data_IF_339337254794
#
_entry.id   IF_339337254794
#
_cell.length_a   1.000
_cell.length_b   1.000
_cell.length_c   1.000
_cell.angle_alpha   90.00
_cell.angle_beta   90.00
_cell.angle_gamma   90.00
#
_symmetry.space_group_name_H-M   'P 1'
#
loop_
_entity.id
_entity.type
_entity.pdbx_description
1 polymer ?
#
# COMPACT_ATOMS: atom_id res chain seq x y z
N UNK A 1 -8.61 17.52 -41.61
CA UNK A 1 -7.11 16.22 -41.19
C UNK A 1 -6.79 16.53 -39.52
N UNK A 2 -7.60 17.60 -38.68
CA UNK A 2 -7.80 17.82 -37.37
C UNK A 2 -8.33 17.20 -36.43
N UNK A 3 -9.65 16.40 -36.54
CA UNK A 3 -10.43 15.81 -35.66
C UNK A 3 -9.85 14.59 -34.92
N UNK A 4 -9.00 14.02 -35.43
CA UNK A 4 -8.69 12.46 -35.48
C UNK A 4 -7.48 12.60 -33.97
N UNK A 5 -6.94 13.57 -33.71
CA UNK A 5 -6.04 13.73 -32.38
C UNK A 5 -6.42 13.96 -31.27
N UNK A 6 -6.98 14.40 -30.71
CA UNK A 6 -8.11 14.96 -29.66
C UNK A 6 -8.94 13.25 -29.30
N UNK A 7 -9.00 12.00 -30.37
CA UNK A 7 -9.81 10.50 -29.30
C UNK A 7 -9.01 10.05 -28.96
N UNK A 8 -7.40 9.94 -28.87
CA UNK A 8 -6.95 9.14 -28.74
C UNK A 8 -5.67 9.64 -27.41
N UNK A 9 -6.02 10.29 -27.32
CA UNK A 9 -5.50 10.72 -25.35
C UNK A 9 -6.82 10.28 -24.01
N UNK A 10 -7.72 10.03 -24.25
CA UNK A 10 -8.61 9.95 -23.31
C UNK A 10 -8.75 8.17 -23.27
N UNK A 11 -8.45 7.60 -23.86
CA UNK A 11 -8.20 5.96 -23.53
C UNK A 11 -6.97 5.53 -23.22
N UNK A 12 -6.44 6.29 -22.58
CA UNK A 12 -5.00 5.59 -21.83
C UNK A 12 -4.51 6.52 -20.30
N UNK A 13 -6.11 6.33 -19.52
CA UNK A 13 -6.27 6.78 -18.17
C UNK A 13 -6.74 5.65 -17.58
N UNK A 14 -7.24 5.24 -18.01
CA UNK A 14 -7.98 3.96 -17.76
C UNK A 14 -7.18 2.64 -16.94
N UNK A 15 -6.25 2.80 -16.13
CA UNK A 15 -6.31 1.74 -14.97
C UNK A 15 -5.31 2.15 -14.15
N UNK A 16 -6.03 1.68 -12.70
CA UNK A 16 -5.27 2.56 -11.28
C UNK A 16 -5.37 3.90 -11.10
N UNK A 17 -6.55 4.20 -10.91
CA UNK A 17 -7.20 5.24 -10.16
C UNK A 17 -7.88 3.75 -8.77
N UNK A 18 -7.67 3.33 -7.56
CA UNK A 18 -8.34 3.25 -6.57
C UNK A 18 -8.77 4.73 -6.13
N UNK A 19 -9.10 5.11 -6.20
CA UNK A 19 -10.09 5.67 -5.91
C UNK A 19 -11.47 5.30 -5.97
N UNK A 20 -11.35 5.37 -4.15
CA UNK A 20 -12.91 4.69 -3.60
C UNK A 20 -14.11 5.20 -4.27
N UNK A 21 -14.33 4.86 -5.86
CA UNK A 21 -15.90 4.80 -5.88
C UNK A 21 -16.68 4.25 -4.41
N UNK A 22 -17.46 5.64 -3.51
CA UNK A 22 -18.74 5.25 -3.38
C UNK A 22 -19.99 5.18 -4.19
N UNK A 23 -20.11 4.07 -4.47
CA UNK A 23 -21.48 4.00 -4.74
C UNK A 23 -22.68 4.21 -3.80
N UNK A 24 -23.01 5.54 -4.20
CA UNK A 24 -24.07 6.08 -3.24
C UNK A 24 -25.39 5.25 -4.11
N UNK A 25 -25.69 4.07 -3.78
CA UNK A 25 -27.25 3.77 -3.86
C UNK A 25 -28.08 5.11 -2.73
N UNK A 26 -28.52 6.22 -3.44
CA UNK A 26 -29.96 6.89 -2.42
C UNK A 26 -31.08 6.16 -3.49
N UNK A 27 -31.31 5.25 -2.32
CA UNK A 27 -32.85 4.50 -2.21
C UNK A 27 -34.25 5.11 -2.00
N UNK A 28 -34.45 5.79 -3.69
CA UNK A 28 -35.59 6.24 -3.53
C UNK A 28 -36.84 5.25 -4.10
N UNK A 29 -37.74 4.83 -3.48
CA UNK A 29 -38.28 3.16 -4.20
C UNK A 29 -39.41 3.76 -5.07
N UNK A 30 -38.90 3.16 -6.64
CA UNK A 30 -40.17 3.15 -7.13
C UNK A 30 -40.13 1.77 -8.23
N UNK A 31 -40.71 0.83 -8.02
CA UNK A 31 -40.34 -0.43 -8.44
C UNK A 31 -40.76 -0.04 -10.32
N UNK A 32 -39.84 -0.76 -11.05
CA UNK A 32 -40.66 -1.57 -12.24
C UNK A 32 -39.50 -2.80 -12.75
N UNK A 33 -39.93 -3.70 -12.70
CA UNK A 33 -39.16 -5.15 -13.32
C UNK A 33 -38.80 -5.42 -15.15
N UNK A 34 -38.11 -6.09 -15.88
CA UNK A 34 -38.05 -6.70 -16.51
C UNK A 34 -36.37 -6.95 -17.16
N UNK A 35 -35.68 -7.76 -16.71
CA UNK A 35 -35.66 -9.48 -17.81
C UNK A 35 -34.71 -9.02 -19.12
N UNK A 36 -34.14 -10.30 -18.78
CA UNK A 36 -33.35 -10.92 -20.23
C UNK A 36 -31.93 -10.76 -20.39
N UNK A 37 -31.02 -11.61 -20.45
CA UNK A 37 -30.38 -12.53 -21.05
C UNK A 37 -28.78 -12.49 -22.20
N UNK A 38 -27.88 -12.61 -22.02
CA UNK A 38 -27.12 -13.56 -22.77
C UNK A 38 -26.66 -13.20 -23.92
N UNK A 39 -24.96 -13.13 -23.94
CA UNK A 39 -24.85 -14.18 -25.22
C UNK A 39 -23.10 -14.18 -24.97
N UNK A 40 -22.97 -15.63 -24.67
CA UNK A 40 -21.46 -16.17 -24.99
C UNK A 40 -20.69 -16.22 -26.78
N UNK A 41 -19.59 -16.10 -26.56
CA UNK A 41 -19.30 -16.10 -27.68
C UNK A 41 -17.44 -16.59 -27.58
N UNK A 42 -16.99 -18.18 -27.51
CA UNK A 42 -15.73 -18.68 -27.61
C UNK A 42 -15.27 -18.10 -28.80
N UNK A 43 -13.53 -17.86 -28.58
CA UNK A 43 -12.52 -18.29 -29.69
C UNK A 43 -11.68 -18.58 -29.49
N UNK A 44 -10.72 -19.65 -30.06
CA UNK A 44 -9.69 -20.86 -29.57
C UNK A 44 -8.03 -20.46 -30.22
N UNK A 45 -7.16 -20.59 -29.15
CA UNK A 45 -6.50 -21.45 -30.03
C UNK A 45 -4.93 -21.25 -30.36
N UNK A 46 -3.75 -21.55 -30.11
CA UNK A 46 -2.51 -21.79 -30.42
C UNK A 46 -1.57 -21.35 -29.81
N UNK A 47 -0.98 -22.30 -28.91
CA UNK A 47 0.74 -22.41 -28.56
C UNK A 47 1.43 -22.83 -29.59
N UNK A 48 2.90 -22.44 -29.94
CA UNK A 48 3.96 -23.10 -28.67
C UNK A 48 5.10 -21.97 -28.14
N UNK A 49 6.19 -22.28 -27.14
CA UNK A 49 7.52 -22.75 -27.54
C UNK A 49 7.94 -22.53 -26.23
N UNK A 50 8.91 -23.61 -25.95
CA UNK A 50 10.31 -23.85 -25.74
C UNK A 50 10.54 -23.45 -24.03
N UNK A 51 10.67 -24.38 -23.18
CA UNK A 51 11.70 -23.74 -21.77
C UNK A 51 13.12 -23.62 -22.38
N UNK A 52 13.96 -22.73 -21.69
CA UNK A 52 14.98 -21.91 -21.79
C UNK A 52 15.60 -22.68 -20.25
N UNK A 53 16.21 -23.50 -19.87
CA UNK A 53 16.50 -23.37 -18.43
C UNK A 53 18.03 -22.65 -18.13
N UNK A 54 17.74 -21.25 -17.61
CA UNK A 54 18.43 -20.29 -16.67
C UNK A 54 18.97 -20.78 -15.51
N UNK A 55 20.35 -21.09 -15.77
CA UNK A 55 21.33 -21.45 -14.87
C UNK A 55 21.67 -20.44 -13.96
N UNK A 56 20.94 -20.62 -12.26
CA UNK A 56 21.48 -19.41 -11.16
C UNK A 56 23.00 -19.58 -11.00
N UNK A 57 23.90 -18.44 -11.82
CA UNK A 57 25.15 -17.95 -11.17
C UNK A 57 25.10 -17.77 -9.86
N UNK A 58 25.67 -18.39 -9.14
CA UNK A 58 25.96 -18.11 -7.35
C UNK A 58 27.10 -16.97 -7.65
N UNK A 59 27.12 -15.87 -6.79
CA UNK A 59 28.29 -15.02 -6.88
C UNK A 59 28.42 -15.20 -5.28
N UNK A 60 30.09 -15.41 -4.99
CA UNK A 60 30.66 -15.54 -3.96
C UNK A 60 30.63 -14.70 -3.12
N UNK A 61 30.25 -15.04 -1.91
CA UNK A 61 30.06 -14.06 -0.58
C UNK A 61 31.50 -13.04 -0.26
N UNK A 62 31.20 -12.15 -0.62
CA UNK A 62 32.89 -11.23 0.10
C UNK A 62 32.73 -10.49 0.64
N UNK A 63 33.12 -10.88 1.91
CA UNK A 63 33.47 -10.34 3.22
C UNK A 63 34.34 -9.04 3.44
N UNK A 64 33.72 -8.15 2.23
CA UNK A 64 34.48 -6.65 2.37
C UNK A 64 33.53 -5.45 2.63
N UNK A 65 33.94 -4.78 3.42
CA UNK A 65 32.42 -3.98 3.87
C UNK A 65 32.43 -2.91 2.56
N UNK A 66 31.46 -2.27 2.48
CA UNK A 66 31.36 -2.31 0.82
C UNK A 66 31.73 -0.88 0.64
N UNK A 67 32.86 -0.66 -0.19
CA UNK A 67 33.26 0.86 -0.05
C UNK A 67 32.38 1.65 -1.46
N UNK A 68 31.75 3.12 -0.53
CA UNK A 68 30.43 3.64 -1.31
C UNK A 68 31.66 4.77 -2.34
N UNK A 69 32.75 4.47 -2.55
CA UNK A 69 33.75 4.95 -4.03
C UNK A 69 33.44 4.04 -4.48
N UNK A 70 33.07 3.09 -4.85
CA UNK A 70 33.17 1.73 -5.96
C UNK A 70 31.53 2.04 -6.48
N UNK A 71 31.83 2.36 -8.06
CA UNK A 71 30.30 2.86 -8.39
C UNK A 71 29.32 1.51 -8.69
N UNK A 72 29.99 0.29 -8.46
CA UNK A 72 29.21 -1.23 -7.91
C UNK A 72 28.31 -1.23 -7.14
N UNK A 73 28.09 -0.47 -6.18
CA UNK A 73 27.18 -0.22 -5.20
C UNK A 73 25.90 0.11 -5.78
N UNK A 74 25.55 1.15 -6.80
CA UNK A 74 24.45 1.27 -7.66
C UNK A 74 23.80 0.24 -8.69
N UNK A 75 24.40 -0.81 -8.24
CA UNK A 75 23.66 -1.92 -9.48
C UNK A 75 23.17 -3.55 -8.07
N UNK A 76 23.79 -3.45 -7.42
CA UNK A 76 23.42 -4.39 -6.50
C UNK A 76 22.86 -3.99 -5.02
N UNK A 77 21.88 -4.60 -5.21
CA UNK A 77 20.96 -3.80 -3.55
C UNK A 77 21.58 -3.86 -2.15
N UNK A 78 22.38 -5.33 -2.16
CA UNK A 78 22.69 -5.83 -0.79
C UNK A 78 24.06 -4.44 -0.25
N UNK A 79 24.70 -3.99 -1.47
CA UNK A 79 26.26 -3.14 -1.56
C UNK A 79 25.11 -1.98 -1.12
N UNK A 80 24.18 -1.27 -2.06
CA UNK A 80 23.63 0.08 -2.19
C UNK A 80 22.83 0.46 -0.48
N UNK A 81 22.31 -0.61 0.06
CA UNK A 81 22.14 -0.08 1.29
C UNK A 81 22.66 0.54 1.70
N UNK A 82 23.81 0.32 2.24
CA UNK A 82 25.10 0.67 2.97
C UNK A 82 25.08 1.73 3.20
N UNK A 83 25.57 2.02 1.69
CA UNK A 83 26.08 3.43 0.61
C UNK A 83 24.93 4.39 0.78
N UNK A 84 23.76 3.98 0.52
CA UNK A 84 22.88 4.71 -0.16
C UNK A 84 21.89 5.40 1.54
N UNK A 85 22.39 4.70 2.65
CA UNK A 85 21.63 5.06 3.71
C UNK A 85 22.85 5.27 4.79
N UNK A 86 23.89 5.49 4.33
CA UNK A 86 24.93 6.39 4.75
C UNK A 86 24.99 7.76 5.60
N UNK A 87 25.09 7.70 7.04
CA UNK A 87 24.94 8.96 7.89
C UNK A 87 24.71 10.31 6.97
N UNK A 88 25.77 10.44 6.28
CA UNK A 88 25.74 11.85 5.24
C UNK A 88 24.49 11.61 4.15
N UNK A 89 23.69 10.25 3.89
CA UNK A 89 23.07 10.53 2.96
C UNK A 89 21.54 10.37 3.22
N UNK A 90 21.61 9.89 4.93
CA UNK A 90 20.39 10.35 6.30
C UNK A 90 19.76 11.36 6.13
N UNK A 91 21.14 12.22 6.59
CA UNK A 91 21.41 13.75 6.86
C UNK A 91 20.86 14.46 5.83
N UNK A 92 20.97 14.11 4.78
CA UNK A 92 20.11 15.24 3.56
C UNK A 92 18.56 15.01 3.36
N UNK A 93 17.77 14.03 3.90
CA UNK A 93 16.22 13.56 3.90
C UNK A 93 15.52 14.05 5.49
N UNK A 94 16.74 13.93 6.19
CA UNK A 94 16.43 14.56 7.76
C UNK A 94 15.16 15.43 7.75
N UNK A 95 15.04 16.82 7.12
CA UNK A 95 13.99 17.65 7.02
C UNK A 95 12.72 16.91 7.11
N UNK A 96 12.57 16.29 5.86
CA UNK A 96 11.44 15.04 5.47
C UNK A 96 11.06 14.34 6.40
N UNK A 97 11.76 13.65 6.81
CA UNK A 97 11.93 12.38 7.77
C UNK A 97 11.33 13.01 9.62
N UNK A 98 11.79 14.79 9.35
CA UNK A 98 11.37 15.32 10.80
C UNK A 98 9.75 15.82 10.22
N UNK A 99 9.15 16.17 9.21
CA UNK A 99 8.12 16.37 8.61
C UNK A 99 6.81 15.40 9.12
N UNK A 100 7.21 13.97 8.21
CA UNK A 100 6.97 12.97 8.17
C UNK A 100 7.05 12.05 9.50
N UNK A 101 7.76 12.25 10.63
CA UNK A 101 7.63 11.37 11.75
C UNK A 101 6.28 11.65 12.62
N UNK A 102 5.57 10.11 12.88
CA UNK A 102 4.64 10.74 13.76
C UNK A 102 4.87 10.41 15.50
N UNK A 103 3.81 10.14 16.40
CA UNK A 103 4.09 9.88 17.74
C UNK A 103 4.20 8.11 17.51
N UNK A 104 3.95 7.68 16.42
CA UNK A 104 3.92 5.99 16.73
C UNK A 104 4.65 5.61 15.24
N UNK A 105 5.82 4.21 15.28
CA UNK A 105 6.09 3.69 13.96
C UNK A 105 4.66 3.48 12.82
N UNK A 106 3.39 2.91 12.93
CA UNK A 106 2.72 3.00 12.48
C UNK A 106 2.10 4.71 12.17
N UNK A 107 2.11 5.86 12.88
CA UNK A 107 1.74 6.67 12.38
C UNK A 107 2.72 7.10 11.21
N UNK A 108 4.26 6.84 11.68
CA UNK A 108 5.21 7.23 10.51
C UNK A 108 4.86 6.81 9.39
N UNK A 109 5.16 5.17 9.39
CA UNK A 109 4.45 4.42 8.20
C UNK A 109 3.48 4.70 6.98
N UNK A 110 2.39 5.26 7.59
CA UNK A 110 1.35 5.73 7.15
C UNK A 110 1.37 6.92 6.25
N UNK A 111 2.41 7.90 7.22
CA UNK A 111 2.72 9.21 6.58
C UNK A 111 3.36 9.42 5.55
N UNK A 112 4.82 8.40 6.15
CA UNK A 112 5.73 7.77 4.48
C UNK A 112 4.33 7.57 3.35
N UNK A 113 3.96 6.76 3.20
CA UNK A 113 3.39 6.00 2.53
C UNK A 113 2.45 6.85 1.72
N UNK A 114 1.56 7.81 2.41
CA UNK A 114 0.26 8.85 1.65
C UNK A 114 1.66 9.90 0.88
N UNK A 115 2.82 10.17 1.79
CA UNK A 115 3.57 11.10 1.07
C UNK A 115 4.13 10.90 -0.53
N UNK A 116 4.85 9.32 -0.39
CA UNK A 116 5.03 8.82 -1.32
C UNK A 116 4.39 8.56 -2.47
N UNK A 117 3.13 8.27 -2.04
CA UNK A 117 1.89 8.04 -2.91
C UNK A 117 1.35 9.52 -3.61
N UNK A 118 1.61 10.78 -3.09
CA UNK A 118 1.33 12.09 -3.84
C UNK A 118 2.30 12.84 -4.51
N UNK A 119 3.91 12.23 -4.01
CA UNK A 119 5.03 13.31 -4.17
C UNK A 119 5.94 12.33 -5.24
N UNK A 120 5.95 10.94 -5.03
CA UNK A 120 6.70 10.20 -6.08
C UNK A 120 6.30 9.42 -6.94
N UNK A 121 6.78 9.47 -8.73
CA UNK A 121 6.11 8.81 -9.77
C UNK A 121 6.24 7.58 -9.96
N UNK A 122 6.01 6.25 -10.21
CA UNK A 122 6.81 5.48 -10.77
C UNK A 122 7.50 6.02 -12.04
N UNK A 123 8.74 5.23 -12.05
CA UNK A 123 9.41 6.05 -13.15
C UNK A 123 9.48 4.28 -13.88
N UNK A 124 8.07 4.58 -14.81
CA UNK A 124 8.26 3.25 -16.05
C UNK A 124 9.06 3.16 -17.04
N UNK A 125 10.37 4.26 -17.68
CA UNK A 125 11.01 4.54 -18.52
C UNK A 125 11.82 3.64 -17.64
N UNK A 126 12.58 4.02 -16.56
CA UNK A 126 13.20 3.19 -15.71
C UNK A 126 13.46 1.84 -15.21
N UNK A 127 11.87 1.30 -15.10
CA UNK A 127 11.74 0.14 -14.76
C UNK A 127 11.40 -0.92 -16.79
N UNK A 128 11.44 -0.11 -17.48
CA UNK A 128 11.64 -0.78 -19.16
C UNK A 128 13.01 -1.15 -19.18
N UNK A 129 14.08 -0.42 -18.46
CA UNK A 129 15.34 -0.96 -18.72
C UNK A 129 15.01 -2.44 -18.45
N UNK A 130 16.79 -2.70 -19.16
CA UNK A 130 16.90 -4.15 -18.69
C UNK A 130 17.63 -4.24 -17.38
N UNK A 131 17.83 -5.19 -16.56
CA UNK A 131 17.67 -5.50 -14.89
C UNK A 131 19.62 -5.49 -15.49
N UNK A 132 20.50 -4.87 -14.30
CA UNK A 132 22.43 -4.91 -14.90
C UNK A 132 22.51 -6.07 -14.45
N UNK A 133 23.22 -6.15 -15.52
CA UNK A 133 24.22 -7.59 -15.97
C UNK A 133 25.65 -7.36 -15.62
N UNK A 134 26.12 -7.92 -14.79
CA UNK A 134 27.80 -7.32 -14.19
C UNK A 134 28.45 -8.46 -14.56
N UNK A 135 29.69 -8.14 -15.16
CA UNK A 135 30.92 -9.17 -15.20
C UNK A 135 31.93 -8.72 -14.36
N UNK A 136 32.70 -9.49 -13.19
CA UNK A 136 33.44 -9.07 -12.64
C UNK A 136 35.09 -9.95 -12.76
N UNK A 137 36.04 -9.56 -12.66
CA UNK A 137 36.88 -9.99 -13.22
C UNK A 137 38.23 -10.47 -12.12
N UNK A 138 38.85 -11.18 -12.34
CA UNK A 138 39.98 -11.82 -11.75
C UNK A 138 40.36 -10.65 -10.86
N UNK A 139 40.85 -9.66 -11.36
CA UNK A 139 41.57 -8.52 -10.50
C UNK A 139 40.84 -7.28 -9.82
N UNK A 140 39.34 -8.04 -9.70
CA UNK A 140 38.90 -6.83 -8.61
C UNK A 140 37.88 -5.86 -9.82
N UNK A 141 38.37 -5.79 -11.22
CA UNK A 141 37.46 -4.73 -11.60
C UNK A 141 36.18 -5.07 -12.24
N UNK A 142 35.59 -4.21 -12.37
CA UNK A 142 33.81 -4.58 -13.34
C UNK A 142 33.92 -4.13 -14.43
N UNK A 143 32.67 -5.09 -15.26
CA UNK A 143 31.93 -3.60 -16.41
C UNK A 143 30.40 -4.46 -16.28
N UNK A 144 29.72 -3.28 -16.36
CA UNK A 144 27.86 -3.13 -16.69
C UNK A 144 28.53 -3.25 -18.12
N UNK A 145 27.82 -5.21 -18.62
CA UNK A 145 27.38 -4.93 -19.74
C UNK A 145 26.17 -5.03 -20.19
N UNK A 146 25.36 -4.87 -19.71
CA UNK A 146 23.60 -4.18 -20.00
C UNK A 146 23.29 -3.89 -18.72
N UNK A 147 22.26 -3.02 -18.73
CA UNK A 147 21.18 -2.21 -17.88
C UNK A 147 22.17 -1.19 -16.89
N UNK A 148 23.12 -0.59 -17.96
CA UNK A 148 23.93 0.15 -17.31
C UNK A 148 23.43 1.72 -16.58
N UNK A 149 21.79 1.95 -17.02
CA UNK A 149 21.62 3.04 -16.89
C UNK A 149 20.03 3.09 -15.32
N UNK A 150 20.23 1.20 -15.29
CA UNK A 150 19.35 1.15 -14.15
C UNK A 150 19.94 1.23 -13.15
N UNK A 151 20.15 2.35 -12.53
CA UNK A 151 21.05 2.33 -11.32
C UNK A 151 20.47 2.66 -9.87
N UNK A 152 20.86 2.32 -8.73
CA UNK A 152 19.34 1.94 -7.48
C UNK A 152 20.13 3.74 -6.95
N UNK A 153 19.04 4.18 -7.17
CA UNK A 153 18.69 5.88 -6.09
C UNK A 153 19.16 5.70 -4.95
N UNK A 154 19.71 6.91 -4.17
CA UNK A 154 20.08 6.88 -2.67
C UNK A 154 18.76 7.96 -2.45
N UNK A 155 17.95 8.09 -1.04
CA UNK A 155 16.65 8.38 -0.74
C UNK A 155 16.39 10.08 -1.13
N UNK A 156 18.17 10.72 -0.71
CA UNK A 156 17.55 12.16 -1.67
C UNK A 156 17.72 12.06 -2.81
N UNK A 157 17.47 11.28 -3.90
CA UNK A 157 17.98 11.60 -5.51
C UNK A 157 16.50 11.47 -5.52
N UNK A 158 16.23 10.14 -4.76
CA UNK A 158 14.30 9.73 -5.46
C UNK A 158 13.41 10.97 -4.96
N UNK A 159 14.27 11.69 -3.90
CA UNK A 159 13.00 12.96 -3.53
C UNK A 159 13.44 13.86 -4.39
N UNK A 160 14.46 14.17 -5.10
CA UNK A 160 14.50 15.39 -5.52
C UNK A 160 14.43 15.09 -7.23
N UNK A 161 14.45 14.14 -7.59
CA UNK A 161 13.86 13.58 -9.00
C UNK A 161 12.01 13.49 -9.25
N UNK A 162 11.68 13.52 -7.94
CA UNK A 162 10.05 13.30 -7.70
C UNK A 162 9.62 11.57 -8.56
N UNK A 163 10.42 10.80 -8.67
CA UNK A 163 10.21 9.06 -9.49
C UNK A 163 11.27 8.38 -8.69
N UNK A 164 10.80 7.15 -8.65
CA UNK A 164 11.56 5.46 -8.74
C UNK A 164 11.22 4.57 -9.29
N UNK A 165 11.72 3.62 -9.12
CA UNK A 165 10.84 2.34 -8.72
C UNK A 165 11.12 1.18 -7.80
N UNK A 166 10.67 0.12 -7.67
CA UNK A 166 10.11 -0.16 -6.74
C UNK A 166 11.66 -0.31 -5.79
N UNK A 167 12.75 -0.58 -5.90
CA UNK A 167 13.90 -0.37 -4.85
C UNK A 167 14.38 1.11 -4.88
N UNK A 168 14.54 2.01 -5.24
CA UNK A 168 14.35 3.30 -4.93
C UNK A 168 13.18 3.97 -3.81
N UNK A 169 12.10 3.00 -4.06
CA UNK A 169 11.06 3.83 -2.74
C UNK A 169 11.13 2.67 -1.86
N UNK A 170 11.83 1.36 -1.86
CA UNK A 170 12.13 0.68 -0.54
C UNK A 170 13.43 1.23 0.28
N UNK A 171 14.15 1.93 -0.58
CA UNK A 171 15.16 2.80 -0.05
C UNK A 171 14.94 4.13 0.46
N UNK A 172 14.32 4.56 0.15
CA UNK A 172 13.89 6.24 0.28
C UNK A 172 12.91 5.47 1.80
N UNK A 173 11.48 4.62 1.57
CA UNK A 173 11.24 4.44 3.09
C UNK A 173 12.10 4.14 4.23
N UNK A 174 13.23 2.92 3.71
CA UNK A 174 13.70 2.26 5.01
C UNK A 174 14.32 3.80 5.55
N UNK A 175 15.15 4.72 4.34
CA UNK A 175 16.01 5.51 4.76
C UNK A 175 15.00 6.56 5.80
N UNK A 176 13.91 7.32 5.68
CA UNK A 176 13.03 8.40 6.24
C UNK A 176 12.89 6.99 7.81
N UNK A 177 12.62 5.96 7.73
CA UNK A 177 12.34 5.41 9.14
C UNK A 177 13.49 5.19 9.56
N UNK A 178 15.07 5.18 9.77
CA UNK A 178 16.26 5.26 10.47
C UNK A 178 16.03 6.27 10.50
N UNK A 179 16.23 7.53 9.98
CA UNK A 179 16.12 8.67 10.26
C UNK A 179 15.63 9.26 11.62
N UNK A 180 14.04 8.94 11.72
CA UNK A 180 13.37 9.03 12.35
C UNK A 180 13.12 7.89 13.86
N UNK A 181 14.78 7.14 13.84
CA UNK A 181 15.20 6.58 15.09
C UNK A 181 14.25 5.06 15.00
N UNK A 182 13.05 4.59 13.92
CA UNK A 182 12.96 3.41 14.51
C UNK A 182 14.16 2.13 13.52
N UNK A 183 14.40 1.55 14.12
CA UNK A 183 15.46 0.32 13.85
C UNK A 183 15.67 -0.77 15.28
N UNK A 184 15.27 -1.95 14.27
CA UNK A 184 15.90 -2.61 12.65
C UNK A 184 14.40 -1.81 11.75
N UNK A 185 14.88 -1.73 10.23
CA UNK A 185 13.94 -2.08 9.64
C UNK A 185 14.34 -3.20 8.72
N UNK A 186 13.50 -3.16 7.53
CA UNK A 186 13.92 -4.11 7.01
C UNK A 186 13.71 -3.87 4.72
N UNK A 187 14.62 -4.79 4.30
CA UNK A 187 14.03 -4.61 2.64
C UNK A 187 13.55 -5.96 2.42
N UNK A 188 13.03 -6.29 1.87
CA UNK A 188 12.85 -7.46 1.26
C UNK A 188 12.91 -7.73 -0.61
N UNK A 189 13.82 -8.62 -0.67
CA UNK A 189 13.96 -7.90 -2.49
C UNK A 189 12.84 -9.99 -2.84
N UNK A 190 11.66 -9.45 -3.21
CA UNK A 190 10.73 -10.70 -3.28
C UNK A 190 10.76 -10.84 -4.56
N UNK A 191 10.97 -12.14 -5.31
CA UNK A 191 10.65 -12.88 -6.48
C UNK A 191 9.68 -13.68 -6.49
N UNK A 192 8.86 -13.45 -7.82
CA UNK A 192 7.98 -14.15 -8.40
C UNK A 192 7.90 -14.97 -9.23
N UNK A 193 7.20 -16.50 -9.06
CA UNK A 193 7.32 -17.79 -9.70
C UNK A 193 6.74 -17.43 -11.23
N UNK A 194 7.55 -17.81 -11.99
CA UNK A 194 7.65 -17.78 -13.39
C UNK A 194 8.60 -16.38 -14.30
N UNK A 195 8.54 -15.64 -13.42
CA UNK A 195 8.83 -13.69 -13.62
C UNK A 195 10.14 -13.61 -13.36
N UNK A 196 11.16 -13.09 -14.44
CA UNK A 196 12.73 -12.58 -14.48
C UNK A 196 12.69 -11.08 -13.72
N UNK A 197 11.28 -10.89 -13.25
CA UNK A 197 11.21 -9.21 -12.87
C UNK A 197 11.19 -9.17 -11.44
N UNK A 198 11.58 -9.17 -10.29
CA UNK A 198 11.27 -8.94 -8.84
C UNK A 198 10.75 -7.41 -8.40
N UNK A 199 10.65 -8.05 -7.50
CA UNK A 199 9.91 -6.76 -6.32
C UNK A 199 10.69 -6.00 -5.49
N UNK A 200 10.31 -4.88 -4.72
CA UNK A 200 11.53 -4.33 -3.74
C UNK A 200 10.70 -3.47 -3.11
N UNK A 201 10.68 -3.90 -1.56
CA UNK A 201 9.97 -3.55 -0.40
C UNK A 201 10.56 -3.16 0.99
N UNK A 202 9.98 -1.82 1.66
CA UNK A 202 10.58 -1.78 2.96
C UNK A 202 9.61 -2.12 3.49
N UNK A 203 10.11 -3.27 5.13
CA UNK A 203 9.28 -3.62 5.50
C UNK A 203 9.45 -3.06 7.40
N UNK A 204 8.94 -3.17 8.16
CA UNK A 204 8.69 -2.92 9.67
C UNK A 204 8.33 -3.91 10.77
N UNK A 205 8.78 -4.02 11.61
CA UNK A 205 8.21 -5.19 12.68
C UNK A 205 7.33 -4.04 13.90
N UNK A 206 6.10 -4.91 14.00
CA UNK A 206 5.49 -4.44 15.17
C UNK A 206 5.26 -5.58 16.09
N UNK A 207 5.56 -5.41 17.32
CA UNK A 207 4.67 -6.89 18.37
C UNK A 207 5.22 -8.30 17.42
N UNK A 208 5.97 -8.50 16.48
CA UNK A 208 6.13 -9.83 16.19
C UNK A 208 5.43 -9.78 14.79
N UNK A 209 5.14 -8.76 13.80
CA UNK A 209 4.53 -8.95 12.80
C UNK A 209 5.21 -8.19 12.00
N UNK A 210 5.34 -8.71 10.49
CA UNK A 210 5.87 -8.09 9.99
C UNK A 210 5.00 -7.13 8.71
N UNK A 211 4.84 -5.88 8.26
CA UNK A 211 4.21 -4.75 7.49
C UNK A 211 5.08 -4.48 6.44
N UNK A 212 5.04 -4.95 5.23
CA UNK A 212 5.06 -4.26 3.97
C UNK A 212 4.59 -2.82 3.93
N UNK A 213 4.97 -2.06 3.32
CA UNK A 213 5.16 -0.59 2.88
C UNK A 213 5.58 -0.45 1.31
N UNK A 214 4.42 -0.66 0.28
CA UNK A 214 4.79 -0.82 -0.80
C UNK A 214 4.19 0.53 -1.24
N UNK A 215 4.78 1.53 -1.57
CA UNK A 215 4.14 3.35 -2.04
C UNK A 215 3.07 3.96 -2.34
N UNK A 216 2.56 3.07 -1.28
CA UNK A 216 0.72 3.48 -1.51
C UNK A 216 0.01 2.31 0.08
N UNK A 217 -0.43 3.24 0.75
CA UNK A 217 -1.24 3.00 1.99
C UNK A 217 -2.21 1.97 1.30
N UNK A 218 -2.57 1.15 2.32
CA UNK A 218 -2.49 0.37 3.60
C UNK A 218 -1.38 -0.14 3.74
N UNK A 219 -0.32 -0.11 5.27
CA UNK A 219 0.63 -1.30 5.34
C UNK A 219 0.03 -2.56 4.99
N UNK A 220 0.52 -3.47 4.55
CA UNK A 220 0.01 -4.84 4.33
C UNK A 220 0.72 -6.02 5.49
N UNK A 221 0.09 -6.61 6.40
CA UNK A 221 0.84 -7.90 6.60
C UNK A 221 1.44 -8.87 5.55
N UNK A 222 2.33 -9.62 5.81
CA UNK A 222 2.74 -10.67 4.38
C UNK A 222 1.83 -11.51 4.52
N UNK A 223 0.69 -11.93 4.43
CA UNK A 223 0.10 -12.86 4.32
C UNK A 223 -0.88 -12.01 3.25
N UNK A 224 -1.12 -11.02 3.61
CA UNK A 224 -2.27 -9.65 3.10
C UNK A 224 -1.36 -9.18 1.31
N UNK A 225 -0.18 -9.16 1.60
CA UNK A 225 0.99 -8.87 0.42
C UNK A 225 0.62 -10.32 -0.43
N UNK A 226 0.80 -11.45 0.46
CA UNK A 226 0.83 -12.51 -0.56
C UNK A 226 -0.14 -12.50 -1.68
N UNK A 227 -1.21 -12.30 -0.95
CA UNK A 227 -3.05 -12.26 -1.76
C UNK A 227 -2.96 -11.16 -2.09
N UNK A 228 -2.60 -9.99 -2.10
CA UNK A 228 -2.61 -8.77 -3.31
C UNK A 228 -2.01 -9.13 -4.59
N UNK A 229 -0.52 -9.82 -4.32
CA UNK A 229 0.05 -10.17 -5.55
C UNK A 229 -0.46 -11.10 -6.19
N UNK A 230 -1.04 -12.10 -6.06
CA UNK A 230 -1.90 -13.16 -6.40
C UNK A 230 -2.65 -13.12 -7.33
N UNK A 231 -3.53 -12.33 -6.50
CA UNK A 231 -4.88 -11.79 -7.25
C UNK A 231 -3.98 -10.53 -8.49
N UNK A 232 -3.31 -9.87 -9.04
CA UNK A 232 -2.62 -9.35 -9.75
C UNK A 232 -1.82 -10.23 -10.44
N UNK A 233 -1.59 -12.02 -10.40
CA UNK A 233 -1.69 -12.82 -11.48
C UNK A 233 0.03 -13.08 -11.26
N UNK A 234 0.67 -13.15 -10.23
CA UNK A 234 1.42 -13.03 -9.85
C UNK A 234 1.67 -13.67 -8.26
N UNK A 235 2.32 -15.02 -8.31
CA UNK A 235 2.75 -15.80 -6.67
C UNK A 235 4.16 -15.80 -6.24
N UNK A 236 4.07 -15.06 -5.22
CA UNK A 236 5.10 -14.92 -4.22
C UNK A 236 6.01 -16.54 -4.50
N UNK A 237 7.30 -16.21 -4.71
CA UNK A 237 8.06 -17.71 -4.86
C UNK A 237 8.99 -17.81 -3.62
N UNK A 238 9.61 -16.46 -3.66
CA UNK A 238 10.42 -16.14 -2.02
C UNK A 238 10.82 -14.87 -2.04
N UNK A 239 11.60 -14.48 -0.65
CA UNK A 239 11.90 -13.22 -0.75
C UNK A 239 13.39 -13.14 0.23
N UNK A 240 14.48 -12.25 -0.57
CA UNK A 240 15.58 -12.52 0.75
C UNK A 240 15.15 -11.41 0.93
N UNK A 241 15.61 -11.48 2.43
CA UNK A 241 15.38 -10.15 3.87
C UNK A 241 17.12 -10.11 4.35
N UNK A 242 16.59 -8.45 3.72
CA UNK A 242 17.88 -7.72 4.44
C UNK A 242 17.36 -6.95 6.18
N UNK A 243 18.11 -7.45 7.17
CA UNK A 243 18.12 -6.25 8.14
C UNK A 243 19.03 -5.14 7.90
N UNK A 244 17.91 -4.08 8.40
CA UNK A 244 19.18 -2.46 8.19
C UNK A 244 18.90 -1.72 10.01
N UNK A 245 20.33 -1.94 10.41
CA UNK A 245 20.27 -1.56 11.81
C UNK A 245 21.17 0.01 11.77
N UNK A 246 20.55 0.75 12.41
CA UNK A 246 21.08 2.32 12.59
C UNK A 246 22.43 1.89 13.72
N UNK A 247 23.73 1.98 13.23
CA UNK A 247 24.38 2.25 13.72
C UNK A 247 25.83 3.16 13.99
N UNK A 248 25.95 4.09 15.01
CA UNK A 248 26.94 5.62 14.65
C UNK A 248 26.39 6.09 13.92
N UNK A 249 24.91 6.33 13.40
CA UNK A 249 24.51 6.69 12.00
C UNK A 249 24.48 6.55 11.00
N UNK A 250 25.08 5.25 10.81
CA UNK A 250 24.96 4.62 9.47
C UNK A 250 24.66 3.35 9.50
N UNK A 251 23.91 3.32 8.09
CA UNK A 251 23.16 1.77 8.19
C UNK A 251 23.94 0.61 8.24
N UNK A 252 23.89 -0.64 8.54
CA UNK A 252 24.58 -1.78 9.14
C UNK A 252 23.44 -2.74 8.18
N UNK A 253 23.80 -3.58 7.47
CA UNK A 253 23.09 -4.55 6.92
C UNK A 253 23.32 -6.43 7.50
N UNK A 254 22.43 -6.65 7.59
CA UNK A 254 21.94 -8.45 7.79
C UNK A 254 21.38 -8.93 6.86
N UNK A 255 21.84 -10.00 6.25
CA UNK A 255 21.25 -10.67 4.91
C UNK A 255 20.97 -11.99 6.12
N UNK A 256 19.74 -11.80 6.14
CA UNK A 256 18.81 -12.96 7.01
C UNK A 256 18.34 -14.07 6.34
N UNK A 257 18.94 -14.25 4.90
CA UNK A 257 18.62 -15.39 4.21
C UNK A 257 17.03 -15.56 3.52
N UNK A 258 17.00 -16.33 2.72
CA UNK A 258 15.98 -16.77 1.60
C UNK A 258 14.35 -17.01 2.54
N UNK A 259 13.54 -16.47 2.37
CA UNK A 259 11.96 -17.24 3.33
C UNK A 259 11.69 -17.37 2.03
N UNK A 260 10.21 -18.42 2.14
CA UNK A 260 9.32 -18.84 0.68
C UNK A 260 8.54 -18.01 0.83
N UNK A 261 7.78 -17.89 -0.26
CA UNK A 261 6.15 -17.28 -0.44
C UNK A 261 5.24 -18.00 0.41
N UNK A 262 5.34 -19.20 0.72
CA UNK A 262 4.41 -19.97 1.89
C UNK A 262 4.41 -19.40 2.94
N UNK A 263 5.75 -19.00 3.22
CA UNK A 263 6.03 -18.22 4.83
C UNK A 263 5.58 -16.95 5.05
N UNK A 264 4.98 -16.07 3.92
CA UNK A 264 4.39 -15.03 4.32
C UNK A 264 2.62 -15.81 5.07
N UNK A 265 2.12 -16.51 4.38
CA UNK A 265 1.06 -17.11 4.66
C UNK A 265 0.91 -17.45 6.34
N UNK A 266 1.96 -17.42 7.26
CA UNK A 266 1.95 -17.25 8.50
C UNK A 266 1.82 -16.21 8.83
N UNK A 267 1.68 -15.02 8.50
CA UNK A 267 1.34 -13.89 9.22
C UNK A 267 0.24 -13.08 8.17
N UNK A 268 -0.64 -13.99 8.38
CA UNK A 268 -2.05 -13.33 7.72
C UNK A 268 -3.67 -13.19 9.10
N UNK A 269 -3.44 -11.64 9.34
CA UNK A 269 -4.01 -11.95 10.02
C UNK A 269 -5.72 -11.99 9.36
N UNK A 270 -6.86 -12.41 9.91
CA UNK A 270 -8.10 -13.02 10.01
C UNK A 270 -9.23 -11.48 10.86
N UNK A 271 -9.75 -10.96 9.82
CA UNK A 271 -10.43 -10.17 10.25
C UNK A 271 -11.88 -10.84 10.65
N UNK A 272 -12.11 -10.39 11.96
CA UNK A 272 -13.28 -10.67 13.08
C UNK A 272 -14.58 -10.42 13.22
N UNK A 273 -15.53 -9.76 13.83
CA UNK A 273 -16.53 -9.69 14.12
C UNK A 273 -16.15 -8.83 15.42
N UNK A 274 -15.32 -8.88 16.20
CA UNK A 274 -14.39 -7.88 16.99
C UNK A 274 -13.56 -7.12 16.46
N UNK A 275 -13.29 -7.33 15.43
CA UNK A 275 -12.47 -6.31 14.50
C UNK A 275 -14.00 -4.85 14.24
N UNK A 276 -15.03 -5.75 13.47
CA UNK A 276 -15.86 -4.57 12.66
C UNK A 276 -16.67 -3.74 14.42
N UNK A 277 -16.64 -4.85 15.57
CA UNK A 277 -17.51 -3.52 16.70
C UNK A 277 -15.97 -3.07 17.27
N UNK A 278 -14.85 -2.86 16.73
CA UNK A 278 -13.64 -2.28 17.17
C UNK A 278 -13.78 -0.71 15.83
N UNK A 279 -14.23 -1.08 14.60
CA UNK A 279 -14.27 -0.10 13.64
C UNK A 279 -15.34 1.23 13.87
N UNK A 280 -16.67 0.65 14.10
CA UNK A 280 -17.99 1.01 14.79
C UNK A 280 -17.57 2.07 15.90
N UNK A 281 -17.16 1.48 16.74
CA UNK A 281 -16.60 2.31 18.27
C UNK A 281 -16.21 3.23 18.20
N UNK A 282 -14.43 2.92 17.57
CA UNK A 282 -13.82 4.09 16.98
C UNK A 282 -14.27 5.18 15.89
N UNK A 283 -14.98 4.62 15.03
CA UNK A 283 -15.34 5.85 14.34
C UNK A 283 -16.96 6.34 15.03
N UNK A 284 -17.54 5.84 15.47
CA UNK A 284 -18.49 6.65 16.69
C UNK A 284 -17.85 7.44 17.46
N UNK A 285 -16.65 7.24 18.08
CA UNK A 285 -16.44 7.82 19.44
C UNK A 285 -15.45 9.27 18.23
N UNK A 286 -14.86 9.33 16.72
CA UNK A 286 -14.40 10.51 16.13
C UNK A 286 -15.53 11.40 15.23
N UNK A 287 -16.80 10.40 15.05
CA UNK A 287 -18.19 11.38 14.65
C UNK A 287 -17.84 12.27 16.10
N UNK A 288 -18.35 11.60 16.73
CA UNK A 288 -18.89 12.47 18.34
C UNK A 288 -18.18 13.52 18.64
N UNK A 289 -16.42 13.47 18.33
CA UNK A 289 -15.64 13.93 18.70
C UNK A 289 -15.91 15.51 17.50
N UNK A 290 -16.10 15.27 16.49
CA UNK A 290 -15.91 16.27 15.44
C UNK A 290 -17.13 17.10 15.28
N UNK A 291 -18.74 16.02 16.02
CA UNK A 291 -19.95 16.78 14.98
C UNK A 291 -20.51 16.38 16.73
N UNK A 292 -20.19 17.48 17.53
CA UNK A 292 -20.54 17.39 18.99
C UNK A 292 -22.28 17.81 19.45
N UNK A 293 -23.21 18.20 17.81
CA UNK A 293 -24.35 18.00 17.94
C UNK A 293 -24.95 16.76 17.67
N UNK A 294 -24.00 15.73 17.30
CA UNK A 294 -24.68 14.41 17.28
C UNK A 294 -24.99 13.39 19.05
N UNK A 295 -25.76 12.88 18.89
CA UNK A 295 -25.83 11.27 19.97
C UNK A 295 -25.50 9.98 19.34
N UNK A 296 -25.26 9.12 19.62
CA UNK A 296 -25.39 7.73 19.23
C UNK A 296 -26.44 7.50 19.85
N UNK A 297 -27.37 6.55 19.14
CA UNK A 297 -28.49 5.72 19.17
C UNK A 297 -28.78 4.80 18.36
N UNK A 298 -28.90 3.63 19.11
CA UNK A 298 -29.29 1.94 18.45
C UNK A 298 -30.27 2.04 17.98
N UNK A 299 -31.51 2.72 18.26
CA UNK A 299 -33.10 2.64 17.32
C UNK A 299 -32.48 2.71 15.93
N UNK A 300 -31.64 3.68 15.54
CA UNK A 300 -31.82 4.03 14.31
C UNK A 300 -30.85 2.88 13.60
N UNK A 301 -30.80 1.81 14.04
CA UNK A 301 -30.76 0.80 12.98
C UNK A 301 -31.65 0.30 12.21
N UNK A 302 -32.87 0.67 12.78
CA UNK A 302 -34.01 -0.02 12.07
C UNK A 302 -34.47 1.31 10.63
N UNK A 303 -33.83 2.18 10.68
CA UNK A 303 -33.71 3.48 9.54
C UNK A 303 -33.52 2.50 8.34
N UNK A 304 -32.24 1.71 8.28
CA UNK A 304 -31.91 0.88 7.06
C UNK A 304 -32.88 0.27 6.39
N UNK A 305 -33.81 0.08 7.45
CA UNK A 305 -35.09 -1.47 7.12
C UNK A 305 -36.42 -0.19 6.67
N UNK A 306 -35.93 1.41 6.57
CA UNK A 306 -36.96 2.11 6.12
C UNK A 306 -38.32 2.51 6.90
N UNK A 307 -37.75 2.18 8.73
CA UNK A 307 -38.79 2.48 9.57
C UNK A 307 -37.94 3.51 10.26
N UNK A 308 -38.35 4.98 10.50
CA UNK A 308 -37.97 5.85 11.61
C UNK A 308 -38.45 5.54 12.64
N UNK A 309 -37.83 5.88 13.68
CA UNK A 309 -38.19 5.44 15.32
C UNK A 309 -38.57 6.58 15.65
N UNK A 310 -39.36 6.61 16.94
CA UNK A 310 -40.31 7.34 17.45
C UNK A 310 -39.35 8.37 17.98
N UNK A 311 -39.62 9.89 17.93
CA UNK A 311 -39.21 11.32 18.57
C UNK A 311 -37.85 11.77 17.45
N UNK A 312 -38.60 11.22 16.31
CA UNK A 312 -37.17 12.32 15.10
C UNK A 312 -37.97 12.49 13.90
N UNK A 313 -38.30 13.59 13.56
CA UNK A 313 -38.44 13.70 12.64
C UNK A 313 -38.39 13.46 11.16
N UNK A 314 -37.22 13.07 10.65
CA UNK A 314 -36.02 13.13 9.47
C UNK A 314 -35.13 11.78 9.83
N UNK A 315 -34.71 11.00 9.11
CA UNK A 315 -33.60 10.23 8.39
C UNK A 315 -33.38 10.25 7.50
N UNK A 316 -31.90 9.88 7.48
CA UNK A 316 -31.20 9.60 6.06
C UNK A 316 -30.12 8.31 6.26
N UNK A 317 -29.85 7.45 5.68
CA UNK A 317 -28.90 6.41 5.49
C UNK A 317 -27.34 6.81 4.16
N UNK A 318 -26.59 6.53 5.07
CA UNK A 318 -25.31 6.64 3.64
C UNK A 318 -24.74 5.64 4.15
N UNK A 319 -24.23 4.93 2.58
CA UNK A 319 -23.97 3.61 2.69
C UNK A 319 -22.85 3.59 1.87
N UNK A 320 -21.50 3.16 2.49
CA UNK A 320 -19.52 3.15 1.72
C UNK A 320 -19.50 1.94 2.16
N UNK A 321 -19.21 1.63 0.42
CA UNK A 321 -18.11 0.14 0.37
C UNK A 321 -16.48 0.73 0.02
N UNK A 322 -15.97 -0.31 1.05
CA UNK A 322 -14.32 -0.15 1.05
C UNK A 322 -13.74 -1.71 0.53
N UNK A 323 -13.72 -1.54 -0.70
CA UNK A 323 -13.28 -3.00 -1.29
C UNK A 323 -11.75 -3.18 -0.62
N UNK A 324 -11.59 -4.57 -0.41
CA UNK A 324 -10.44 -5.11 -0.04
C UNK A 324 -9.98 -4.88 0.88
N UNK A 325 -11.14 -3.99 2.07
CA UNK A 325 -10.52 -3.55 3.25
C UNK A 325 -10.45 -4.40 4.03
N UNK A 326 -11.45 -5.35 4.04
CA UNK A 326 -11.24 -6.70 4.81
C UNK A 326 -9.97 -7.40 5.07
N UNK A 327 -9.44 -7.42 3.54
CA UNK A 327 -8.34 -8.42 3.57
C UNK A 327 -6.90 -7.39 3.97
N UNK A 328 -7.02 -6.40 4.35
CA UNK A 328 -5.33 -5.23 4.50
C UNK A 328 -5.78 -5.25 6.44
N UNK A 329 -7.13 -5.38 6.91
CA UNK A 329 -7.08 -4.95 8.13
C UNK A 329 -6.13 -5.84 8.87
N UNK A 330 -5.26 -4.82 9.90
CA UNK A 330 -4.76 -5.52 10.74
C UNK A 330 -4.98 -4.89 12.22
N UNK A 331 -5.33 -5.12 13.35
CA UNK A 331 -5.46 -4.71 14.54
C UNK A 331 -4.55 -3.22 15.22
N UNK A 332 -3.13 -3.69 14.43
CA UNK A 332 -1.80 -3.11 14.75
C UNK A 332 -1.73 -1.24 14.26
N UNK A 333 -2.80 -1.13 13.03
CA UNK A 333 -3.08 -0.04 11.79
C UNK A 333 -4.39 0.44 12.61
N UNK A 334 -4.90 -0.02 12.95
CA UNK A 334 -6.31 0.23 13.84
C UNK A 334 -6.73 1.63 13.39
N UNK A 335 -6.00 2.58 14.10
CA UNK A 335 -5.99 4.00 14.48
C UNK A 335 -5.56 4.81 13.11
N UNK A 336 -4.65 4.74 11.88
CA UNK A 336 -4.85 5.14 11.08
C UNK A 336 -5.91 4.65 9.69
N UNK A 337 -6.01 3.33 10.02
CA UNK A 337 -7.41 2.68 8.88
C UNK A 337 -8.47 3.49 9.26
N UNK A 338 -8.86 3.77 10.62
CA UNK A 338 -10.18 4.60 10.92
C UNK A 338 -10.34 5.77 11.03
N UNK A 339 -9.06 6.64 10.31
CA UNK A 339 -8.48 7.86 10.88
C UNK A 339 -8.83 7.96 8.58
N UNK A 340 -8.20 6.89 8.25
CA UNK A 340 -8.75 6.50 6.26
C UNK A 340 -10.29 6.57 6.10
N UNK A 341 -10.81 5.72 7.00
CA UNK A 341 -12.43 5.37 6.76
C UNK A 341 -12.98 6.92 7.17
N UNK A 342 -12.66 7.52 8.06
CA UNK A 342 -13.62 8.84 8.96
C UNK A 342 -13.18 10.10 7.72
N UNK A 343 -11.88 10.03 6.97
CA UNK A 343 -11.47 11.21 6.29
C UNK A 343 -12.25 10.77 5.24
N UNK A 344 -12.23 9.90 4.52
CA UNK A 344 -12.68 9.23 3.47
C UNK A 344 -14.84 9.30 3.09
N UNK A 345 -15.17 9.25 4.59
CA UNK A 345 -16.48 9.57 4.80
C UNK A 345 -16.68 10.72 4.68
N UNK A 346 -16.03 11.99 5.65
CA UNK A 346 -16.30 12.90 4.99
C UNK A 346 -16.17 14.26 4.12
N UNK A 347 -14.93 13.25 3.22
CA UNK A 347 -14.51 13.93 1.79
C UNK A 347 -16.19 14.41 1.54
N UNK A 348 -16.92 13.65 0.84
CA UNK A 348 -18.37 13.68 0.89
C UNK A 348 -19.08 15.02 1.50
N UNK A 349 -19.26 16.21 0.54
CA UNK A 349 -19.12 17.32 1.35
C UNK A 349 -20.99 17.16 1.77
N UNK A 350 -21.68 16.48 1.31
CA UNK A 350 -23.01 16.41 1.56
C UNK A 350 -23.11 15.20 3.09
N UNK A 351 -22.45 14.28 3.05
CA UNK A 351 -22.47 13.67 4.29
C UNK A 351 -21.72 14.65 5.87
N UNK A 352 -20.88 15.63 5.11
CA UNK A 352 -20.29 16.48 6.28
C UNK A 352 -21.46 17.24 6.81
N UNK A 353 -21.92 18.02 5.74
CA UNK A 353 -23.12 19.11 6.02
C UNK A 353 -24.52 18.20 6.68
N UNK A 354 -24.57 16.66 6.28
CA UNK A 354 -25.66 16.31 6.98
C UNK A 354 -25.13 15.90 8.55
N UNK A 355 -24.12 15.33 8.64
CA UNK A 355 -23.64 15.33 10.11
C UNK A 355 -23.38 16.57 10.87
N UNK A 356 -23.42 17.90 10.30
CA UNK A 356 -23.44 18.94 11.12
C UNK A 356 -24.93 19.36 11.36
N UNK A 357 -25.88 19.04 10.59
CA UNK A 357 -27.65 19.54 10.89
C UNK A 357 -28.58 18.25 11.68
N UNK A 358 -28.01 16.89 11.53
CA UNK A 358 -28.54 16.01 12.38
C UNK A 358 -28.49 16.02 13.86
N UNK A 359 -29.53 15.70 14.23
CA UNK A 359 -28.67 14.95 15.80
C UNK A 359 -28.97 13.88 16.55
N UNK A 360 -29.25 13.00 15.76
CA UNK A 360 -28.55 11.61 16.30
C UNK A 360 -28.18 11.13 15.08
N UNK A 361 -27.27 9.87 15.48
CA UNK A 361 -26.83 9.12 14.34
C UNK A 361 -26.61 7.13 14.96
N UNK A 362 -26.46 6.65 14.09
CA UNK A 362 -25.80 5.22 14.58
C UNK A 362 -24.86 4.80 13.26
N UNK A 363 -23.98 3.53 13.36
CA UNK A 363 -22.82 2.83 12.47
C UNK A 363 -23.20 1.51 12.99
N UNK A 364 -23.45 0.29 11.46
CA UNK A 364 -23.15 -0.74 11.85
C UNK A 364 -21.75 -0.62 10.74
N UNK A 365 -21.04 -1.66 10.82
CA UNK A 365 -19.94 -2.20 10.13
C UNK A 365 -20.31 -4.06 9.70
N UNK A 366 -20.10 -4.10 8.37
CA UNK A 366 -20.72 -5.21 8.03
C UNK A 366 -19.15 -5.62 6.66
N UNK A 367 -19.05 -7.06 6.68
CA UNK A 367 -18.31 -7.48 6.36
C UNK A 367 -18.99 -8.22 4.89
N UNK A 368 -18.31 -7.73 3.67
CA UNK A 368 -19.22 -8.21 1.94
C UNK A 368 -18.16 -8.96 1.58
N UNK A 369 -17.79 -10.06 2.24
CA UNK A 369 -16.53 -10.81 1.31
C UNK A 369 -15.29 -10.48 1.69
N UNK A 370 -14.54 -9.64 0.84
CA UNK A 370 -13.38 -8.87 1.19
C UNK A 370 -13.44 -7.81 1.66
N UNK A 371 -14.34 -6.84 1.25
CA UNK A 371 -15.03 -5.49 1.41
C UNK A 371 -15.29 -5.29 2.54
N UNK A 372 -15.22 -4.00 3.28
CA UNK A 372 -16.09 -3.36 4.24
C UNK A 372 -17.50 -2.67 3.80
N UNK A 373 -18.53 -2.69 4.59
CA UNK A 373 -19.57 -1.84 4.55
C UNK A 373 -19.65 -1.07 5.49
N UNK A 374 -20.02 0.27 5.59
CA UNK A 374 -19.87 0.88 6.42
C UNK A 374 -21.43 1.48 6.01
N UNK A 375 -22.28 1.26 7.01
CA UNK A 375 -23.71 1.82 7.09
C UNK A 375 -23.75 3.13 8.26
N UNK A 376 -23.98 4.33 8.28
CA UNK A 376 -24.38 5.43 8.91
C UNK A 376 -25.75 5.96 8.47
N UNK A 377 -26.39 5.86 9.77
CA UNK A 377 -28.25 6.35 9.51
C UNK A 377 -27.63 7.39 10.67
N UNK A 378 -28.49 8.29 9.96
CA UNK A 378 -28.79 9.94 10.78
C UNK A 378 -29.74 10.00 10.69
N UNK A 379 -30.24 10.80 12.25
CA UNK A 379 -31.74 10.90 12.08
C UNK A 379 -31.92 12.55 12.99
N UNK A 380 -32.97 13.34 12.81
CA UNK A 380 -33.16 14.71 12.90
C UNK A 380 -34.13 14.68 14.33
N UNK A 381 -34.03 15.31 15.54
CA UNK A 381 -35.37 15.11 16.45
C UNK A 381 -36.40 16.09 16.27
N UNK A 382 -37.33 15.66 16.43
CA UNK A 382 -38.41 16.85 16.10
C UNK A 382 -38.85 17.85 17.31
#
# INVERSE_FOLDING_TARGET
>A
MKLLKFMLSALIVALVFVSGCVQIETITQTEKATSETNFFTASSTVTPSTQTTSATTVLPHFNTTPSCSDPLWRYILERAIPCALSKEELAKIKPLAEQLKGGTIQQSAWNILEWEKEHIQYDWKKASLPAPEIKIYSNGSFKVVRGKDNTIQTPYETIMKGKGICTDYAILTAGLLLDMNYSPVYIFSVNFTGSDVGHAVAVIEIEGWYFVLDQHPPAMDLGAYYRYWKEKGKTISNATIYEIKLVNGSAEVENLGIVSGIEFLKQDYKFTDADAQAISGSLSSIILKNFPNLRLDEELQQLFQGTLPEGYSEGKVWTFRFEKFVEYYNPLFHKQLINYLYDSIVSDPEVGADLGQYSAFWIEIREEGENLKIILDIAKSR
#
